data_IF_722049254846
#
_entry.id   IF_722049254846
#
_cell.length_a   1.000
_cell.length_b   1.000
_cell.length_c   1.000
_cell.angle_alpha   90.00
_cell.angle_beta   90.00
_cell.angle_gamma   90.00
#
_symmetry.space_group_name_H-M   'P 1'
#
loop_
_entity.id
_entity.type
_entity.pdbx_description
1 polymer ?
#
# COMPACT_ATOMS: atom_id res chain seq x y z
N UNK A 1 0.18 -22.44 4.31
CA UNK A 1 -1.33 -22.07 4.64
C UNK A 1 -1.73 -20.67 5.03
N UNK A 2 -1.04 -20.73 6.24
CA UNK A 2 -1.02 -19.43 6.92
C UNK A 2 -1.02 -18.15 6.34
N UNK A 3 0.25 -18.26 6.00
CA UNK A 3 1.08 -16.99 4.98
C UNK A 3 0.25 -16.42 4.24
N UNK A 4 -0.25 -17.29 3.42
CA UNK A 4 -1.31 -16.95 2.18
C UNK A 4 -2.64 -16.25 2.39
N UNK A 5 -3.42 -16.77 3.60
CA UNK A 5 -4.48 -16.33 4.09
C UNK A 5 -4.03 -14.50 4.95
N UNK A 6 -3.08 -14.76 5.32
CA UNK A 6 -2.71 -13.27 5.70
C UNK A 6 -2.49 -12.44 4.65
N UNK A 7 -2.12 -12.45 3.75
CA UNK A 7 -1.56 -11.50 2.40
C UNK A 7 -2.65 -11.22 1.97
N UNK A 8 -3.72 -12.02 1.88
CA UNK A 8 -4.96 -12.04 0.99
C UNK A 8 -6.10 -10.72 1.53
N UNK A 9 -5.76 -11.06 3.50
CA UNK A 9 -6.86 -10.71 3.91
C UNK A 9 -6.31 -9.05 4.13
N UNK A 10 -4.67 -9.02 4.31
CA UNK A 10 -4.23 -7.59 4.49
C UNK A 10 -4.41 -6.85 2.56
N UNK A 11 -4.80 -7.68 1.91
CA UNK A 11 -5.03 -6.93 0.21
C UNK A 11 -5.98 -6.89 0.45
N UNK A 12 -7.09 -7.40 0.81
CA UNK A 12 -8.57 -6.95 1.37
C UNK A 12 -8.94 -5.77 2.03
N UNK A 13 -8.23 -5.54 3.07
CA UNK A 13 -8.34 -4.24 3.92
C UNK A 13 -7.99 -3.02 3.52
N UNK A 14 -6.43 -3.04 2.85
CA UNK A 14 -6.32 -2.01 2.05
C UNK A 14 -6.98 -1.38 0.85
N UNK A 15 -7.60 -2.63 -0.24
CA UNK A 15 -8.87 -2.22 -1.05
C UNK A 15 -9.76 -1.52 -0.11
N UNK A 16 -10.38 -1.52 0.63
CA UNK A 16 -11.42 -1.59 1.35
C UNK A 16 -11.11 -0.05 1.55
N UNK A 17 -9.90 0.73 2.47
CA UNK A 17 -9.67 1.56 2.76
C UNK A 17 -9.08 2.52 1.73
N UNK A 18 -9.01 2.01 0.48
CA UNK A 18 -8.80 2.61 -0.73
C UNK A 18 -9.93 2.60 -1.44
N UNK A 19 -11.26 2.19 -0.85
CA UNK A 19 -12.29 2.08 -1.69
C UNK A 19 -13.39 3.15 -0.48
N UNK A 20 -12.46 4.10 0.44
CA UNK A 20 -13.22 5.20 1.63
C UNK A 20 -12.62 6.30 1.67
N UNK A 21 -11.11 6.33 0.67
CA UNK A 21 -10.33 7.91 0.82
C UNK A 21 -10.69 7.83 -1.21
N UNK A 22 -10.58 6.95 -1.88
CA UNK A 22 -10.74 7.25 -3.32
C UNK A 22 -12.66 7.56 -3.73
N UNK A 23 -12.63 8.52 -4.23
CA UNK A 23 -13.94 8.77 -4.79
C UNK A 23 -14.37 8.02 -6.20
N UNK A 24 -15.55 7.29 -6.26
CA UNK A 24 -16.04 6.44 -7.13
C UNK A 24 -15.39 6.91 -8.87
N UNK A 25 -15.09 7.86 -9.25
CA UNK A 25 -15.09 8.46 -10.63
C UNK A 25 -13.55 8.22 -10.43
N UNK A 26 -12.48 8.10 -9.68
CA UNK A 26 -10.51 8.38 -9.34
C UNK A 26 -10.38 6.93 -8.83
N UNK A 27 -11.01 5.86 -8.96
CA UNK A 27 -11.00 4.77 -8.59
C UNK A 27 -10.36 3.37 -9.38
N UNK A 28 -10.57 3.67 -10.86
CA UNK A 28 -10.11 3.57 -11.67
C UNK A 28 -8.46 3.63 -12.15
N UNK A 29 -8.17 5.03 -11.77
CA UNK A 29 -6.94 5.39 -11.74
C UNK A 29 -6.29 4.95 -10.66
N UNK A 30 -6.93 5.12 -8.64
CA UNK A 30 -6.16 4.43 -8.17
C UNK A 30 -5.98 2.90 -8.07
N UNK A 31 -6.41 2.18 -8.78
CA UNK A 31 -6.34 0.67 -8.75
C UNK A 31 -4.98 0.70 -9.68
N UNK A 32 -5.53 1.30 -11.09
CA UNK A 32 -4.66 1.38 -12.00
C UNK A 32 -3.08 1.92 -11.55
N UNK A 33 -2.86 2.31 -10.63
CA UNK A 33 -0.99 2.86 -10.10
C UNK A 33 -0.84 1.74 -9.28
N UNK A 34 -2.03 1.44 -8.17
CA UNK A 34 -1.07 0.03 -7.86
C UNK A 34 -0.99 -1.24 -8.50
N UNK A 35 -1.54 -1.06 -9.05
CA UNK A 35 -1.18 -2.57 -10.82
C UNK A 35 0.09 -2.29 -11.59
N UNK A 36 0.42 -0.67 -11.85
CA UNK A 36 1.68 -0.64 -12.14
C UNK A 36 2.43 -0.99 -11.30
N UNK A 37 2.69 -0.22 -9.78
CA UNK A 37 3.60 -0.81 -8.51
C UNK A 37 3.86 -2.04 -8.27
N UNK A 38 2.60 -2.76 -8.54
CA UNK A 38 2.47 -4.23 -8.62
C UNK A 38 3.13 -5.04 -9.31
N UNK A 39 3.67 -4.21 -10.91
CA UNK A 39 4.34 -5.08 -11.74
C UNK A 39 5.38 -4.52 -11.64
N UNK A 40 5.91 -3.34 -11.24
CA UNK A 40 7.41 -3.42 -10.97
C UNK A 40 7.96 -4.17 -9.93
N UNK A 41 7.28 -4.62 -8.80
CA UNK A 41 7.42 -5.52 -7.89
C UNK A 41 7.65 -7.18 -8.66
N UNK A 42 6.76 -7.18 -9.49
CA UNK A 42 6.89 -8.40 -10.07
C UNK A 42 8.20 -8.53 -11.28
N UNK A 43 8.64 -7.51 -11.54
CA UNK A 43 9.72 -7.67 -12.47
C UNK A 43 10.64 -7.52 -11.65
N UNK A 44 10.87 -6.61 -10.23
CA UNK A 44 11.98 -7.00 -9.21
C UNK A 44 12.55 -8.27 -8.90
N UNK A 45 11.07 -9.69 -8.80
CA UNK A 45 11.29 -10.52 -8.09
C UNK A 45 12.25 -11.64 -8.36
N UNK A 46 12.17 -12.05 -9.65
CA UNK A 46 13.41 -12.78 -10.66
C UNK A 46 14.69 -12.34 -10.12
N UNK A 47 14.96 -10.47 -9.80
CA UNK A 47 16.23 -10.32 -9.95
C UNK A 47 16.91 -10.87 -8.59
N UNK A 48 15.83 -10.51 -7.69
CA UNK A 48 16.24 -10.21 -6.45
C UNK A 48 16.60 -12.19 -6.09
N UNK A 49 15.72 -13.17 -6.36
CA UNK A 49 15.73 -14.23 -6.93
C UNK A 49 17.30 -14.62 -7.28
N UNK A 50 17.81 -14.49 -8.65
CA UNK A 50 18.70 -14.80 -8.95
C UNK A 50 20.09 -14.50 -8.29
N UNK A 51 19.98 -13.01 -7.78
CA UNK A 51 20.97 -12.18 -6.62
C UNK A 51 21.32 -13.26 -5.31
N UNK A 52 20.38 -13.71 -4.83
CA UNK A 52 20.24 -14.55 -3.87
C UNK A 52 20.73 -16.14 -3.84
N UNK A 53 20.52 -16.47 -5.39
CA UNK A 53 21.47 -17.50 -5.88
C UNK A 53 23.17 -17.01 -5.70
N UNK A 54 23.37 -16.69 -6.29
CA UNK A 54 25.14 -16.26 -6.46
C UNK A 54 25.33 -15.47 -5.10
N UNK A 55 25.44 -14.97 -3.87
CA UNK A 55 25.12 -14.67 -2.91
C UNK A 55 25.28 -15.61 -1.89
N UNK A 56 24.50 -15.79 -0.77
CA UNK A 56 23.53 -16.84 0.04
C UNK A 56 21.75 -16.62 0.18
N UNK A 57 21.45 -17.98 0.12
CA UNK A 57 19.66 -17.80 -0.01
C UNK A 57 19.17 -16.75 0.86
N UNK A 58 19.66 -16.55 2.51
CA UNK A 58 19.32 -16.11 3.26
C UNK A 58 19.01 -14.55 2.97
N UNK A 59 19.47 -13.95 1.61
CA UNK A 59 20.02 -12.30 1.36
C UNK A 59 18.35 -11.72 1.31
N UNK A 60 17.39 -12.65 0.05
CA UNK A 60 16.47 -12.55 -0.45
C UNK A 60 15.52 -12.85 0.56
N UNK A 61 15.31 -13.55 1.56
CA UNK A 61 14.61 -13.55 2.70
C UNK A 61 14.72 -12.17 3.76
N UNK A 62 16.12 -11.75 3.79
CA UNK A 62 15.81 -10.68 4.50
C UNK A 62 15.89 -9.39 3.57
N UNK A 63 15.48 -8.82 2.09
CA UNK A 63 15.16 -8.09 1.52
C UNK A 63 13.68 -8.34 1.85
N UNK A 64 12.92 -9.11 1.54
CA UNK A 64 11.34 -8.92 1.52
C UNK A 64 10.89 -9.07 2.58
N UNK A 65 12.25 -9.57 3.81
CA UNK A 65 11.45 -9.34 5.30
C UNK A 65 11.51 -7.43 5.83
N UNK A 66 12.84 -6.94 5.03
CA UNK A 66 12.96 -5.35 5.15
C UNK A 66 11.99 -4.00 4.49
N UNK A 67 11.54 -5.23 3.26
CA UNK A 67 10.52 -4.28 2.35
C UNK A 67 8.99 -4.23 3.25
N UNK A 68 8.75 -5.50 3.60
CA UNK A 68 7.22 -5.85 4.56
C UNK A 68 7.68 -4.79 5.77
N UNK A 69 8.63 -4.79 6.58
CA UNK A 69 8.42 -4.22 7.70
C UNK A 69 9.16 -2.55 7.39
N UNK A 70 8.89 -2.02 6.52
CA UNK A 70 8.96 -0.44 5.21
C UNK A 70 8.00 -0.50 5.00
N UNK A 71 7.04 -1.56 4.44
CA UNK A 71 5.54 -1.24 4.14
C UNK A 71 4.20 -0.82 5.29
N UNK A 72 4.89 -1.77 6.46
CA UNK A 72 4.31 -1.85 7.39
C UNK A 72 4.47 -0.58 8.58
N UNK A 73 5.54 0.19 8.10
CA UNK A 73 5.91 1.42 8.72
C UNK A 73 5.17 2.49 8.19
N UNK A 74 5.17 2.46 6.50
CA UNK A 74 4.35 3.29 5.74
C UNK A 74 2.98 3.26 6.02
N UNK A 75 1.99 2.09 6.57
CA UNK A 75 0.91 1.83 6.54
C UNK A 75 0.17 3.26 8.06
N UNK A 76 1.61 3.20 8.97
CA UNK A 76 1.55 3.83 10.37
C UNK A 76 1.29 5.23 9.81
N UNK A 77 2.02 5.75 8.64
CA UNK A 77 2.09 7.12 8.24
C UNK A 77 0.75 7.62 7.63
N UNK A 78 -0.24 6.27 7.53
CA UNK A 78 -1.50 6.90 6.85
C UNK A 78 -2.86 7.19 7.78
N UNK A 79 -3.29 8.22 7.46
CA UNK A 79 -3.75 8.88 8.58
C UNK A 79 -5.26 7.80 8.71
N UNK A 80 -5.87 7.16 9.70
CA UNK A 80 -6.37 6.18 10.18
C UNK A 80 -8.04 7.30 9.57
N UNK A 81 -8.55 6.22 8.70
CA UNK A 81 -9.85 6.52 7.69
C UNK A 81 -11.46 6.70 8.78
N UNK A 82 -10.99 6.02 10.13
CA UNK A 82 -11.93 5.39 10.72
C UNK A 82 -12.62 6.48 11.09
N UNK A 83 -14.15 7.08 10.52
CA UNK A 83 -15.29 8.05 11.42
C UNK A 83 -14.83 9.57 10.20
N UNK A 84 -14.37 9.12 8.91
CA UNK A 84 -14.84 10.66 8.34
C UNK A 84 -15.74 10.33 7.39
N UNK A 85 -16.87 11.62 7.14
CA UNK A 85 -17.85 11.15 6.31
C UNK A 85 -17.40 11.06 4.75
N UNK A 86 -17.95 10.53 3.97
CA UNK A 86 -17.34 9.68 2.95
C UNK A 86 -17.78 11.48 1.92
N UNK A 87 -16.54 11.63 1.42
CA UNK A 87 -16.51 12.92 0.64
C UNK A 87 -17.24 12.70 -0.88
N UNK A 88 -18.73 13.06 -1.02
CA UNK A 88 -18.87 12.81 -2.66
C UNK A 88 -18.34 13.14 -3.78
N UNK A 89 -17.59 14.26 -3.15
CA UNK A 89 -16.80 15.35 -4.42
C UNK A 89 -15.68 15.70 -4.01
N UNK A 90 -14.62 15.50 -5.40
CA UNK A 90 -13.22 15.75 -4.79
C UNK A 90 -12.86 17.38 -4.21
N UNK A 91 -13.83 17.73 -4.17
CA UNK A 91 -13.14 19.40 -3.87
C UNK A 91 -13.18 19.29 -2.30
N UNK A 92 -13.92 18.02 -1.67
CA UNK A 92 -13.80 17.55 -0.04
C UNK A 92 -12.83 16.81 0.00
N UNK A 93 -12.39 15.49 -0.54
CA UNK A 93 -11.08 14.78 -0.58
C UNK A 93 -9.98 15.70 -0.52
N UNK A 94 -9.72 16.61 -1.17
CA UNK A 94 -8.63 17.18 -1.20
C UNK A 94 -8.44 18.80 -0.28
N UNK A 95 -9.80 18.61 0.83
CA UNK A 95 -9.41 19.58 2.12
C UNK A 95 -8.69 18.54 3.05
N UNK A 96 -9.40 17.13 3.44
CA UNK A 96 -8.60 16.34 4.05
C UNK A 96 -7.00 16.37 4.30
N UNK A 97 -6.64 16.48 3.05
CA UNK A 97 -5.12 16.27 3.04
C UNK A 97 -4.48 18.16 3.34
N UNK A 98 -5.56 18.94 3.25
CA UNK A 98 -4.94 20.39 4.14
C UNK A 98 -5.10 20.25 5.53
N UNK A 99 -6.29 20.06 6.38
CA UNK A 99 -6.71 19.98 7.76
C UNK A 99 -5.35 19.30 8.47
N UNK A 100 -4.96 17.66 7.59
CA UNK A 100 -4.15 17.22 8.72
C UNK A 100 -2.63 18.40 8.61
N UNK A 101 -2.11 19.05 7.61
CA UNK A 101 -1.29 19.60 8.00
C UNK A 101 -1.28 20.29 8.82
N UNK A 102 -2.20 21.01 9.07
CA UNK A 102 -2.58 22.42 10.11
C UNK A 102 -2.91 21.61 11.89
N UNK A 103 -2.58 20.49 11.96
CA UNK A 103 -2.85 19.75 13.38
C UNK A 103 -1.09 19.53 13.56
N UNK A 104 -0.08 19.18 12.48
CA UNK A 104 1.25 19.08 12.99
C UNK A 104 2.42 19.90 13.15
N UNK A 105 1.58 21.30 13.39
CA UNK A 105 2.19 22.12 13.85
C UNK A 105 2.04 22.87 15.15
#
# INVERSE_FOLDING_TARGET
MSIRFFGDFAFHLAYVQSTEIIPTTMRQLGVGSCTVAIRVGSIMAPFIREFSEWTHPAVSMAMFGALMTFDAMMIYILPETKGVEIPDTLREAAKIGKKQKETSE
#
